data_IF_672299161347
#
_entry.id   IF_672299161347
#
_cell.length_a   1.000
_cell.length_b   1.000
_cell.length_c   1.000
_cell.angle_alpha   90.00
_cell.angle_beta   90.00
_cell.angle_gamma   90.00
#
_symmetry.space_group_name_H-M   'P 1'
#
loop_
_entity.id
_entity.type
_entity.pdbx_description
1 polymer ?
#
# COMPACT_ATOMS: atom_id res chain seq x y z
N UNK A 1 -7.81 1.82 -7.54
CA UNK A 1 -6.33 1.29 -7.43
C UNK A 1 -5.64 0.66 -6.29
N UNK A 2 -5.60 -0.49 -5.77
CA UNK A 2 -5.02 -0.51 -4.47
C UNK A 2 -3.13 -0.51 -4.53
N UNK A 3 -3.25 -0.22 -3.06
CA UNK A 3 -1.68 0.24 -3.11
C UNK A 3 -0.38 -0.82 -3.82
N UNK A 4 -0.93 -2.18 -3.61
CA UNK A 4 -0.32 -3.32 -4.20
C UNK A 4 -0.39 -3.06 -5.65
N UNK A 5 -1.49 -2.66 -6.19
CA UNK A 5 -1.29 -2.85 -7.99
C UNK A 5 -0.55 -1.34 -8.64
N UNK A 6 -0.53 -0.67 -7.71
CA UNK A 6 0.50 0.94 -7.60
C UNK A 6 1.58 0.04 -7.66
N UNK A 7 2.14 -0.87 -6.80
CA UNK A 7 3.58 -1.00 -6.91
C UNK A 7 3.99 -1.84 -8.04
N UNK A 8 2.78 -3.19 -8.38
CA UNK A 8 3.15 -4.09 -9.03
C UNK A 8 2.91 -3.66 -10.79
N UNK A 9 2.46 -2.14 -11.19
CA UNK A 9 2.20 -1.31 -11.61
C UNK A 9 3.87 -0.67 -12.78
N UNK A 10 4.75 -0.86 -11.62
CA UNK A 10 6.24 0.24 -11.51
C UNK A 10 6.98 -0.99 -12.49
N UNK A 11 7.05 -0.91 -14.14
CA UNK A 11 8.65 -1.35 -14.37
C UNK A 11 9.58 -1.67 -14.13
N UNK A 12 10.40 -2.85 -13.00
CA UNK A 12 11.73 -2.51 -13.05
C UNK A 12 12.65 -1.69 -11.58
N UNK A 13 10.98 -0.61 -10.98
CA UNK A 13 11.53 0.70 -9.84
C UNK A 13 10.71 0.07 -8.83
N UNK A 14 10.41 -1.32 -8.98
CA UNK A 14 9.34 -1.67 -7.30
C UNK A 14 10.53 -1.94 -5.91
N UNK A 15 11.63 -2.51 -6.53
CA UNK A 15 12.72 -2.48 -5.34
C UNK A 15 13.04 -0.77 -4.93
N UNK A 16 13.34 0.11 -5.46
CA UNK A 16 13.80 1.21 -5.67
C UNK A 16 12.28 2.71 -4.98
N UNK A 17 11.61 1.92 -5.28
CA UNK A 17 10.42 2.70 -4.68
C UNK A 17 9.60 2.25 -3.37
N UNK A 18 9.68 0.83 -2.77
CA UNK A 18 9.91 0.04 -2.08
C UNK A 18 10.94 0.95 -0.80
N UNK A 19 12.19 0.87 -1.21
CA UNK A 19 13.09 1.59 -0.02
C UNK A 19 12.62 2.62 0.03
N UNK A 20 12.32 3.63 -1.22
CA UNK A 20 11.82 5.17 -0.99
C UNK A 20 10.65 5.32 0.34
N UNK A 21 9.45 4.23 0.43
CA UNK A 21 8.40 4.43 1.10
C UNK A 21 9.02 3.96 2.82
N UNK A 22 9.91 3.16 2.54
CA UNK A 22 10.12 2.55 3.58
C UNK A 22 10.63 3.58 4.12
N UNK A 23 11.56 4.59 3.87
CA UNK A 23 12.47 5.40 3.83
C UNK A 23 11.62 6.93 4.56
N UNK A 24 10.52 7.59 3.66
CA UNK A 24 10.00 7.98 3.82
C UNK A 24 8.93 7.62 5.31
N UNK A 25 8.90 6.91 5.25
CA UNK A 25 7.63 6.10 6.37
C UNK A 25 8.63 5.92 7.80
N UNK A 26 9.67 6.08 7.86
CA UNK A 26 10.89 5.32 8.86
C UNK A 26 10.25 4.08 9.30
N UNK A 27 10.20 3.25 8.33
CA UNK A 27 10.05 2.00 8.38
C UNK A 27 10.84 0.67 8.46
N UNK A 28 11.01 -0.36 8.17
CA UNK A 28 11.36 -1.44 7.90
C UNK A 28 11.09 -2.08 7.05
N UNK A 29 11.82 -2.12 5.43
CA UNK A 29 11.43 -3.04 4.09
C UNK A 29 10.73 -3.82 4.19
N UNK A 30 10.71 -4.60 5.41
CA UNK A 30 9.77 -6.24 5.21
C UNK A 30 8.38 -5.42 5.77
N UNK A 31 8.32 -4.50 6.38
CA UNK A 31 6.95 -3.72 6.72
C UNK A 31 6.10 -3.37 5.70
N UNK A 32 7.11 -2.44 4.71
CA UNK A 32 5.92 -2.18 3.30
C UNK A 32 5.90 -3.21 2.48
N UNK A 33 6.95 -4.47 2.50
CA UNK A 33 6.39 -5.41 2.28
C UNK A 33 4.75 -6.40 2.46
N UNK A 34 4.91 -6.15 3.91
CA UNK A 34 3.44 -6.64 4.52
C UNK A 34 2.53 -5.49 4.04
N UNK A 35 2.13 -4.22 3.90
CA UNK A 35 1.47 -3.92 3.54
C UNK A 35 1.15 -3.97 1.83
N UNK A 36 2.22 -3.87 0.90
CA UNK A 36 2.02 -4.37 -0.02
C UNK A 36 1.16 -5.44 -0.43
N UNK A 37 1.64 -6.49 0.06
CA UNK A 37 0.55 -8.07 0.27
C UNK A 37 -1.01 -8.04 1.13
N UNK A 38 -0.85 -7.06 2.25
CA UNK A 38 -2.27 -6.54 2.68
C UNK A 38 -2.17 -7.53 3.67
N UNK A 39 -0.51 -7.80 4.28
CA UNK A 39 -0.98 -8.42 5.51
C UNK A 39 -1.04 -7.90 6.61
N UNK A 40 -1.18 -6.46 6.79
CA UNK A 40 -1.00 -5.57 7.68
C UNK A 40 -1.44 -4.18 6.78
N UNK A 41 -2.36 -3.36 7.24
CA UNK A 41 -2.83 -2.03 6.85
C UNK A 41 -2.02 -0.97 7.61
N UNK A 42 -1.04 -0.18 6.76
CA UNK A 42 -0.48 0.84 7.22
C UNK A 42 -1.15 1.87 8.40
N UNK A 43 -0.83 2.66 9.59
CA UNK A 43 -1.42 3.41 10.43
C UNK A 43 -1.91 4.52 9.66
N UNK A 44 -2.42 5.51 9.85
CA UNK A 44 -3.12 6.68 8.99
C UNK A 44 -2.19 7.52 8.89
N UNK A 45 -1.28 7.63 9.72
CA UNK A 45 0.21 9.03 9.32
C UNK A 45 0.95 8.24 8.33
N UNK A 46 1.19 6.88 8.61
CA UNK A 46 1.90 6.27 7.18
C UNK A 46 1.20 5.83 5.95
N UNK A 47 -0.21 6.12 5.92
CA UNK A 47 -0.92 6.08 5.00
C UNK A 47 -0.45 7.61 4.05
N UNK A 48 -0.79 8.54 5.19
CA UNK A 48 -0.76 9.80 4.05
C UNK A 48 0.90 10.11 3.91
N UNK A 49 1.77 10.02 4.33
CA UNK A 49 3.39 10.06 3.82
C UNK A 49 3.20 9.14 2.36
N UNK A 50 2.36 7.81 2.59
CA UNK A 50 2.46 6.91 1.14
C UNK A 50 1.63 7.44 0.30
N UNK A 51 0.87 8.11 0.35
CA UNK A 51 -0.23 8.85 -0.68
C UNK A 51 0.85 10.57 -0.90
N UNK A 52 1.41 11.51 0.08
CA UNK A 52 2.32 12.06 -1.01
C UNK A 52 3.57 11.62 -1.60
N UNK A 53 4.12 10.28 -0.99
CA UNK A 53 5.39 10.14 -2.12
C UNK A 53 4.56 9.75 -3.58
N UNK A 54 3.23 8.73 -3.54
CA UNK A 54 3.20 7.82 -4.97
C UNK A 54 2.53 9.55 -5.72
N UNK A 55 1.67 10.43 -5.07
CA UNK A 55 0.89 11.16 -5.73
C UNK A 55 -0.66 10.98 -5.69
N UNK A 56 -0.79 9.57 -5.09
CA UNK A 56 -2.40 9.27 -4.98
C UNK A 56 -2.95 9.26 -3.89
N UNK A 57 -4.66 9.65 -3.94
CA UNK A 57 -5.09 10.04 -2.81
C UNK A 57 -5.15 8.54 -1.64
N UNK A 58 -5.46 8.91 -0.55
CA UNK A 58 -5.34 7.80 0.60
C UNK A 58 -6.35 6.84 -0.01
N UNK A 59 -7.72 6.93 -0.28
CA UNK A 59 -9.07 6.34 0.00
C UNK A 59 -8.64 5.33 -1.48
N UNK A 60 -7.49 5.72 -2.36
CA UNK A 60 -7.24 5.34 -3.65
C UNK A 60 -6.46 3.93 -3.45
N UNK A 61 -5.37 4.42 -2.54
CA UNK A 61 -4.40 3.34 -2.13
C UNK A 61 -4.99 2.54 -1.18
N UNK A 62 -5.14 2.90 -0.30
CA UNK A 62 -6.03 2.59 1.04
C UNK A 62 -7.47 2.42 1.25
N UNK A 63 -8.67 1.45 0.14
CA UNK A 63 -9.90 1.71 0.41
C UNK A 63 -10.79 1.07 1.49
N UNK A 64 -11.42 1.35 2.10
CA UNK A 64 -12.23 1.23 3.75
C UNK A 64 -12.40 -0.08 3.32
N UNK A 65 -13.34 -0.10 2.29
CA UNK A 65 -14.30 -1.24 2.02
C UNK A 65 -13.76 -2.73 2.54
N UNK A 66 -14.75 -2.66 3.76
CA UNK A 66 -15.02 -4.10 4.25
C UNK A 66 -15.29 -4.78 3.34
N UNK A 67 -14.11 -5.18 2.24
CA UNK A 67 -14.96 -6.91 1.53
C UNK A 67 -15.20 -7.62 2.50
N UNK A 68 -16.78 -7.83 2.96
CA UNK A 68 -16.84 -9.16 3.53
C UNK A 68 -16.68 -10.29 2.61
N UNK A 69 -15.66 -11.02 2.20
CA UNK A 69 -16.05 -12.07 1.48
C UNK A 69 -16.31 -13.14 1.70
N UNK A 70 -17.56 -12.82 2.57
CA UNK A 70 -18.59 -14.21 2.14
C UNK A 70 -19.79 -13.08 2.20
N UNK A 71 -20.44 -13.21 1.13
CA UNK A 71 -21.64 -13.46 -0.01
C UNK A 71 -21.42 -13.51 -1.55
N UNK A 72 -21.35 -14.66 -1.59
CA UNK A 72 -21.71 -15.03 -2.66
C UNK A 72 -21.95 -17.41 -2.59
N UNK A 73 -22.90 -17.91 -2.55
CA UNK A 73 -23.03 -19.20 -2.28
C UNK A 73 -24.50 -19.56 -2.48
N UNK A 74 -24.79 -18.71 -3.01
CA UNK A 74 -26.53 -19.51 -3.56
C UNK A 74 -26.22 -21.12 -3.96
#
# INVERSE_FOLDING_TARGET
MAFKDYVDSLPNLRDEKIKEIAKATCSHINTVYRWMNGSITPPPLKQKVISEVTGLPVEQLFPTTKINRHENID
#
